data_IF_877557971279
#
_entry.id   IF_877557971279
#
_cell.length_a   1.000
_cell.length_b   1.000
_cell.length_c   1.000
_cell.angle_alpha   90.00
_cell.angle_beta   90.00
_cell.angle_gamma   90.00
#
_symmetry.space_group_name_H-M   'P 1'
#
loop_
_entity.id
_entity.type
_entity.pdbx_description
1 polymer ?
#
# COMPACT_ATOMS: atom_id res chain seq x y z
N UNK A 1 -13.53 -4.52 -11.71
CA UNK A 1 -13.24 -3.51 -11.33
C UNK A 1 -13.90 -2.19 -12.12
N UNK A 2 -14.05 -1.85 -13.24
CA UNK A 2 -14.17 -0.85 -14.09
C UNK A 2 -15.84 -0.29 -14.11
N UNK A 3 -16.68 -1.71 -14.19
CA UNK A 3 -18.12 -1.59 -13.83
C UNK A 3 -18.26 -0.88 -12.97
N UNK A 4 -17.77 -1.00 -11.55
CA UNK A 4 -18.39 -0.90 -10.29
C UNK A 4 -17.58 0.67 -10.40
N UNK A 5 -16.05 1.10 -10.16
CA UNK A 5 -15.67 2.44 -10.77
C UNK A 5 -16.44 3.57 -11.47
N UNK A 6 -17.18 3.04 -12.84
CA UNK A 6 -17.29 3.84 -13.81
C UNK A 6 -19.00 4.18 -13.28
N UNK A 7 -19.47 3.11 -13.50
CA UNK A 7 -21.28 3.26 -12.77
C UNK A 7 -21.28 3.90 -11.77
N UNK A 8 -20.34 4.23 -10.73
CA UNK A 8 -20.37 5.10 -8.97
C UNK A 8 -20.07 6.68 -10.07
N UNK A 9 -18.99 6.77 -10.87
CA UNK A 9 -18.85 8.36 -11.05
C UNK A 9 -20.01 8.70 -11.81
N UNK A 10 -20.32 7.49 -12.50
CA UNK A 10 -21.58 7.96 -13.46
C UNK A 10 -22.99 8.26 -12.71
N UNK A 11 -22.84 8.14 -11.72
CA UNK A 11 -24.48 8.81 -10.59
C UNK A 11 -25.17 7.26 -10.53
N UNK A 12 -24.70 6.28 -10.43
CA UNK A 12 -25.69 4.99 -9.81
C UNK A 12 -24.71 4.54 -8.66
N UNK A 13 -25.02 5.81 -7.99
CA UNK A 13 -24.13 5.56 -6.57
C UNK A 13 -24.63 4.61 -5.87
N UNK A 14 -26.49 4.48 -5.68
CA UNK A 14 -27.22 3.58 -4.95
C UNK A 14 -27.28 2.35 -4.89
N UNK A 15 -26.59 2.02 -6.30
CA UNK A 15 -26.33 0.12 -6.32
C UNK A 15 -24.89 0.18 -6.11
N UNK A 16 -23.92 0.77 -5.22
CA UNK A 16 -22.75 0.06 -5.35
C UNK A 16 -22.75 0.60 -3.97
N UNK A 17 -21.77 0.27 -2.98
CA UNK A 17 -21.05 0.41 -1.72
C UNK A 17 -20.07 1.19 -1.90
N UNK A 18 -20.83 2.16 -0.97
CA UNK A 18 -19.86 3.53 -0.80
C UNK A 18 -18.18 3.07 -0.67
N UNK A 19 -17.62 3.73 -1.18
CA UNK A 19 -16.32 3.69 -1.46
C UNK A 19 -15.17 3.77 0.18
N UNK A 20 -15.93 5.01 0.96
CA UNK A 20 -15.57 5.25 2.03
C UNK A 20 -15.95 4.08 3.33
N UNK A 21 -17.20 3.62 3.12
CA UNK A 21 -17.19 2.42 4.17
C UNK A 21 -16.58 1.57 3.55
N UNK A 22 -16.23 1.08 2.27
CA UNK A 22 -15.86 -0.62 1.56
C UNK A 22 -14.05 -0.26 2.16
N UNK A 23 -13.57 0.85 2.00
CA UNK A 23 -12.25 1.40 2.69
C UNK A 23 -12.45 1.27 4.14
N UNK A 24 -13.24 1.49 4.99
CA UNK A 24 -13.30 1.14 6.29
C UNK A 24 -13.28 -0.26 6.67
N UNK A 25 -13.77 -0.59 5.75
CA UNK A 25 -13.89 -2.52 6.48
C UNK A 25 -12.93 -2.79 5.63
N UNK A 26 -12.12 -2.54 4.58
CA UNK A 26 -10.70 -3.11 4.02
C UNK A 26 -9.91 -2.55 5.43
N UNK A 27 -9.77 -1.92 5.49
CA UNK A 27 -8.88 -1.02 6.82
C UNK A 27 -8.58 -1.82 8.61
N UNK A 28 -10.53 -2.42 8.10
CA UNK A 28 -10.46 -3.15 9.53
C UNK A 28 -10.01 -4.37 9.24
N UNK A 29 -10.37 -5.23 7.95
CA UNK A 29 -9.87 -6.48 7.92
C UNK A 29 -8.24 -6.08 7.92
N UNK A 30 -7.36 -5.43 7.36
CA UNK A 30 -5.75 -5.37 7.45
C UNK A 30 -5.70 -5.25 8.94
N UNK A 31 -5.98 -4.68 10.15
CA UNK A 31 -6.07 -4.85 11.41
C UNK A 31 -5.77 -5.86 11.51
N UNK A 32 -6.87 -6.66 11.35
CA UNK A 32 -7.19 -8.38 11.45
C UNK A 32 -6.27 -9.37 10.83
N UNK A 33 -5.94 -8.80 10.31
CA UNK A 33 -4.72 -9.45 9.12
C UNK A 33 -3.43 -9.41 9.77
N UNK A 34 -3.25 -8.19 10.57
CA UNK A 34 -2.17 -7.60 11.06
C UNK A 34 -1.79 -8.48 12.63
N UNK A 35 -3.21 -8.93 12.84
CA UNK A 35 -3.53 -9.36 14.56
C UNK A 35 -2.84 -10.99 14.16
N UNK A 36 -3.78 -11.16 13.09
CA UNK A 36 -2.75 -12.93 12.89
C UNK A 36 -1.39 -13.01 12.85
N UNK A 37 -1.10 -12.24 12.00
CA UNK A 37 0.73 -11.98 11.76
C UNK A 37 1.26 -11.99 13.29
N UNK A 38 0.89 -10.85 14.18
CA UNK A 38 1.36 -10.49 15.38
C UNK A 38 1.51 -11.91 17.00
N UNK A 39 0.08 -12.60 15.91
CA UNK A 39 0.23 -14.17 17.21
C UNK A 39 0.75 -15.06 16.64
N UNK A 40 1.63 -14.43 15.75
CA UNK A 40 2.40 -16.03 15.14
C UNK A 40 1.62 -17.17 14.14
N UNK A 41 0.61 -16.93 13.63
CA UNK A 41 0.02 -17.45 12.78
C UNK A 41 0.48 -17.73 11.30
N UNK A 42 1.10 -16.93 11.10
CA UNK A 42 1.95 -16.87 9.60
C UNK A 42 3.83 -16.91 9.64
N UNK A 43 3.84 -17.77 11.16
CA UNK A 43 5.44 -17.51 11.07
C UNK A 43 6.13 -16.42 11.66
N UNK A 44 7.15 -16.65 12.55
CA UNK A 44 7.86 -15.96 13.40
C UNK A 44 8.53 -15.52 12.38
N UNK A 45 8.22 -14.13 12.35
CA UNK A 45 9.15 -13.02 11.87
C UNK A 45 10.48 -12.80 12.01
N UNK A 46 11.99 -13.55 11.05
CA UNK A 46 12.93 -12.63 11.67
C UNK A 46 13.56 -11.49 11.27
N UNK A 47 13.06 -11.24 12.22
CA UNK A 47 13.51 -9.48 12.14
C UNK A 47 15.41 -8.93 11.49
N UNK A 48 15.98 -10.40 11.94
CA UNK A 48 17.95 -10.11 11.25
C UNK A 48 17.79 -10.09 9.85
N UNK A 49 16.54 -11.13 9.40
CA UNK A 49 17.13 -11.00 7.99
C UNK A 49 16.46 -9.44 7.50
N UNK A 50 16.08 -8.62 8.24
CA UNK A 50 15.84 -7.13 7.14
C UNK A 50 17.22 -6.18 7.98
N UNK A 51 17.62 -6.76 8.83
CA UNK A 51 19.16 -5.94 9.41
C UNK A 51 20.17 -6.82 8.93
N UNK A 52 20.77 -6.34 8.10
CA UNK A 52 22.32 -6.77 7.27
C UNK A 52 23.64 -6.34 7.35
N UNK A 53 23.53 -5.92 8.82
CA UNK A 53 24.40 -5.58 9.87
C UNK A 53 24.21 -5.66 11.09
N UNK A 54 24.26 -5.98 12.09
CA UNK A 54 24.22 -5.84 13.56
C UNK A 54 24.68 -4.84 14.07
N UNK A 55 24.82 -3.49 13.38
CA UNK A 55 24.93 -2.20 13.86
C UNK A 55 24.20 -1.18 12.91
N UNK A 56 23.06 -1.51 12.86
CA UNK A 56 21.91 -1.10 12.19
C UNK A 56 21.56 -0.06 13.75
N UNK A 57 21.14 1.66 13.27
CA UNK A 57 21.15 2.16 14.40
C UNK A 57 19.62 2.23 14.36
N UNK A 58 18.74 1.53 13.98
CA UNK A 58 17.41 1.39 14.38
C UNK A 58 16.73 0.14 14.55
N UNK A 59 16.55 -0.33 16.02
CA UNK A 59 15.73 -1.75 16.02
C UNK A 59 14.58 -2.21 15.18
N UNK A 60 14.61 -2.80 14.05
CA UNK A 60 14.24 -3.46 13.04
C UNK A 60 13.05 -3.50 13.37
N UNK A 61 12.72 -4.43 14.67
CA UNK A 61 11.76 -5.32 15.33
C UNK A 61 11.08 -4.00 15.77
N UNK A 62 11.26 -3.13 17.10
CA UNK A 62 10.70 -1.84 16.98
C UNK A 62 10.13 -1.07 16.08
N UNK A 63 11.34 -0.81 14.97
CA UNK A 63 10.48 0.04 13.34
C UNK A 63 9.38 -0.74 13.22
N UNK A 64 9.26 -1.88 12.85
CA UNK A 64 8.06 -3.10 12.41
C UNK A 64 6.96 -3.13 13.07
N UNK A 65 7.25 -2.85 14.74
CA UNK A 65 5.82 -2.74 15.52
C UNK A 65 5.47 -1.39 15.57
N UNK A 66 6.03 -0.28 15.60
CA UNK A 66 5.76 0.79 15.41
C UNK A 66 4.77 1.07 13.60
N UNK A 67 5.26 0.58 12.60
CA UNK A 67 4.24 0.47 11.43
C UNK A 67 3.21 -0.19 11.31
N UNK A 68 3.03 -1.32 12.38
CA UNK A 68 1.90 -2.31 12.33
C UNK A 68 0.86 -1.19 13.35
N UNK A 69 1.25 -1.04 14.35
CA UNK A 69 0.39 0.00 15.05
C UNK A 69 -0.24 1.40 14.34
N UNK A 70 0.45 1.87 13.67
CA UNK A 70 0.13 3.22 13.43
C UNK A 70 -0.50 2.69 11.43
N UNK A 71 -0.60 1.47 11.39
CA UNK A 71 -0.89 0.92 9.54
C UNK A 71 -2.28 1.27 9.15
N UNK A 72 -3.50 1.36 10.02
CA UNK A 72 -4.77 1.90 9.81
C UNK A 72 -4.42 3.71 9.22
N UNK A 73 -3.46 4.45 10.34
CA UNK A 73 -3.38 6.12 9.63
C UNK A 73 -2.31 5.90 8.44
N UNK A 74 -1.79 5.06 8.46
CA UNK A 74 -1.06 4.59 7.02
C UNK A 74 -1.32 4.59 5.89
N UNK A 75 -2.12 3.84 5.67
CA UNK A 75 -3.23 3.39 5.00
C UNK A 75 -4.10 4.67 4.79
N UNK A 76 -4.75 5.52 5.52
CA UNK A 76 -5.29 6.52 5.27
C UNK A 76 -4.78 7.49 4.10
N UNK A 77 -3.63 8.06 4.84
CA UNK A 77 -2.73 8.95 3.93
C UNK A 77 -1.92 9.00 2.95
N UNK A 78 -1.83 6.81 2.76
CA UNK A 78 -1.39 6.53 1.63
C UNK A 78 -2.38 6.42 0.79
N UNK A 79 -3.53 6.36 0.54
CA UNK A 79 -4.60 6.88 -0.40
C UNK A 79 -4.28 8.02 -1.72
N UNK A 80 -4.62 8.69 -0.62
CA UNK A 80 -4.60 10.69 -1.00
C UNK A 80 -2.89 10.73 -1.67
N UNK A 81 -2.13 9.95 -1.15
CA UNK A 81 -0.65 9.99 -2.29
C UNK A 81 -0.83 9.52 -3.54
N UNK A 82 -1.10 8.09 -3.13
CA UNK A 82 -0.92 7.42 -4.21
C UNK A 82 -1.99 7.91 -5.72
N UNK A 83 -2.87 8.60 -5.15
CA UNK A 83 -4.23 9.04 -6.13
C UNK A 83 -3.40 10.60 -7.15
N UNK A 84 -2.52 11.24 -6.01
CA UNK A 84 -1.59 12.76 -6.24
C UNK A 84 -1.07 11.83 -7.92
N UNK A 85 -0.02 10.92 -7.24
CA UNK A 85 0.71 10.35 -7.93
C UNK A 85 0.33 9.68 -9.33
N UNK A 86 -0.80 9.14 -9.07
CA UNK A 86 -1.71 8.77 -10.50
C UNK A 86 -2.41 10.32 -11.29
N UNK A 87 -2.88 10.62 -10.04
CA UNK A 87 -3.06 12.29 -11.66
C UNK A 87 -1.98 12.79 -12.16
N UNK A 88 -0.96 12.53 -11.94
CA UNK A 88 0.64 13.25 -12.40
C UNK A 88 0.91 12.30 -13.60
N UNK A 89 1.19 10.76 -12.98
CA UNK A 89 1.26 10.32 -14.30
C UNK A 89 0.25 10.20 -15.34
N UNK A 90 -1.20 10.29 -15.24
CA UNK A 90 -2.05 10.04 -16.43
C UNK A 90 -2.56 11.66 -16.48
N UNK A 91 -1.40 12.41 -16.38
CA UNK A 91 -2.20 13.96 -16.84
C UNK A 91 -2.66 14.12 -18.27
N UNK A 92 -1.86 13.38 -19.30
CA UNK A 92 -2.55 13.40 -20.58
C UNK A 92 -4.03 13.06 -20.42
N UNK A 93 -4.65 12.02 -19.22
CA UNK A 93 -5.86 11.51 -19.45
C UNK A 93 -6.56 12.29 -18.70
N UNK A 94 -7.23 13.36 -19.26
CA UNK A 94 -8.13 14.62 -18.43
C UNK A 94 -9.51 13.83 -18.22
N UNK A 95 -10.14 12.98 -18.34
CA UNK A 95 -11.14 12.07 -17.82
C UNK A 95 -11.71 12.27 -16.42
N UNK A 96 -10.59 12.16 -15.19
CA UNK A 96 -10.59 11.71 -13.67
C UNK A 96 -9.98 13.30 -13.18
N UNK A 97 -10.72 13.52 -12.54
CA UNK A 97 -9.98 15.04 -11.63
C UNK A 97 -9.71 14.29 -10.78
N UNK A 98 -8.84 15.04 -9.33
CA UNK A 98 -8.63 14.07 -8.07
C UNK A 98 -8.98 13.23 -7.32
N UNK A 99 -10.10 14.07 -7.03
CA UNK A 99 -11.21 13.32 -6.63
C UNK A 99 -12.01 11.67 -7.18
N UNK A 100 -11.90 11.86 -7.92
CA UNK A 100 -12.11 10.56 -9.05
C UNK A 100 -10.66 9.71 -8.83
N UNK A 101 -9.89 10.03 -9.32
CA UNK A 101 -8.41 8.87 -8.34
C UNK A 101 -8.57 8.73 -7.22
N UNK A 102 -8.91 9.39 -6.04
CA UNK A 102 -8.91 8.92 -4.76
C UNK A 102 -10.18 7.95 -4.86
N UNK A 103 -11.26 7.91 -5.37
CA UNK A 103 -12.21 6.92 -5.48
C UNK A 103 -11.61 5.40 -6.40
N UNK A 104 -10.60 5.69 -7.56
CA UNK A 104 -10.40 4.42 -7.92
C UNK A 104 -9.62 3.83 -7.07
N UNK A 105 -8.43 4.58 -6.30
CA UNK A 105 -7.92 3.72 -4.72
C UNK A 105 -8.70 3.38 -3.94
N UNK A 106 -9.81 3.41 -3.42
CA UNK A 106 -10.52 3.36 -2.59
C UNK A 106 -10.92 2.26 -3.30
N UNK A 107 -11.45 1.59 -3.91
CA UNK A 107 -12.23 0.76 -4.81
C UNK A 107 -11.33 -0.17 -4.69
N UNK A 108 -10.16 -0.04 -5.42
CA UNK A 108 -8.99 -1.10 -5.74
C UNK A 108 -8.22 -1.39 -4.57
N UNK A 109 -7.89 -0.66 -3.84
CA UNK A 109 -7.51 -0.88 -2.59
C UNK A 109 -8.16 -1.80 -1.36
N UNK A 110 -9.27 -1.73 -1.44
CA UNK A 110 -10.26 -2.45 -0.47
C UNK A 110 -10.37 -3.62 -1.10
N UNK A 111 -10.70 -3.84 -2.34
CA UNK A 111 -10.96 -5.12 -3.18
C UNK A 111 -9.63 -5.50 -2.93
N UNK A 112 -8.62 -5.37 -3.33
CA UNK A 112 -7.08 -6.14 -3.04
C UNK A 112 -7.23 -6.82 -1.92
N UNK A 113 -7.25 -5.81 -0.52
CA UNK A 113 -7.25 -6.55 0.84
C UNK A 113 -7.90 -7.32 0.99
N UNK A 114 -9.32 -7.21 0.51
CA UNK A 114 -10.66 -8.32 0.82
C UNK A 114 -9.57 -9.80 0.37
N UNK A 115 -9.29 -9.69 -0.98
CA UNK A 115 -8.37 -11.30 -1.39
C UNK A 115 -7.19 -11.11 -0.82
N UNK A 116 -6.30 -10.49 -0.30
CA UNK A 116 -5.50 -10.80 0.75
C UNK A 116 -5.68 -11.45 1.72
N UNK A 117 -6.94 -11.11 2.47
CA UNK A 117 -7.19 -11.92 3.38
C UNK A 117 -7.92 -12.98 3.13
N UNK A 118 -8.25 -13.25 1.91
CA UNK A 118 -9.49 -14.74 1.51
C UNK A 118 -7.89 -16.23 1.33
N UNK A 119 -6.86 -15.32 0.69
CA UNK A 119 -5.35 -15.99 1.02
C UNK A 119 -4.89 -16.71 2.94
N UNK A 120 -5.14 -16.15 3.49
CA UNK A 120 -4.61 -16.31 4.73
C UNK A 120 -4.92 -17.99 5.41
N UNK A 121 -6.04 -18.32 5.24
CA UNK A 121 -6.21 -19.95 5.27
C UNK A 121 -5.29 -20.63 4.58
N UNK A 122 -5.08 -20.37 3.74
CA UNK A 122 -4.01 -21.07 2.75
C UNK A 122 -2.69 -21.02 3.16
N UNK A 123 -2.57 -19.47 3.31
CA UNK A 123 -1.06 -19.48 3.75
C UNK A 123 -0.80 -20.36 5.41
N UNK A 124 -2.24 -20.12 6.12
CA UNK A 124 -1.45 -20.92 7.08
C UNK A 124 -1.21 -22.79 7.45
N UNK A 125 -2.09 -23.31 6.51
CA UNK A 125 -2.44 -24.57 6.05
C UNK A 125 -1.04 -25.02 5.35
N UNK A 126 -0.81 -24.09 4.75
CA UNK A 126 0.84 -24.59 4.19
C UNK A 126 1.83 -24.00 4.73
N UNK A 127 2.15 -23.32 5.33
CA UNK A 127 2.99 -22.99 6.39
C UNK A 127 4.02 -22.17 5.67
N UNK A 128 3.50 -21.10 5.44
CA UNK A 128 4.15 -20.43 4.30
C UNK A 128 4.80 -19.19 4.92
N UNK A 129 6.05 -18.94 4.83
CA UNK A 129 6.80 -17.80 5.40
C UNK A 129 6.49 -16.68 5.27
N UNK A 130 6.67 -15.49 6.47
CA UNK A 130 6.42 -14.11 6.20
C UNK A 130 6.66 -13.44 5.03
N UNK A 131 8.46 -13.81 4.43
CA UNK A 131 9.13 -12.84 3.34
C UNK A 131 8.28 -13.80 1.92
N UNK A 132 7.74 -15.01 1.90
CA UNK A 132 6.71 -15.50 0.75
C UNK A 132 5.65 -15.04 0.58
N UNK A 133 4.65 -15.13 2.02
CA UNK A 133 3.41 -13.73 2.20
C UNK A 133 3.68 -12.16 1.71
N UNK A 134 4.70 -11.66 1.83
CA UNK A 134 4.77 -10.34 2.07
C UNK A 134 5.24 -10.14 0.15
N UNK A 135 5.84 -10.56 0.05
CA UNK A 135 6.39 -10.69 -2.04
C UNK A 135 4.90 -10.84 -2.53
N UNK A 136 4.29 -12.29 -2.13
CA UNK A 136 3.34 -12.91 -2.91
C UNK A 136 2.17 -11.66 -2.86
N UNK A 137 1.84 -10.79 -1.90
CA UNK A 137 1.68 -9.48 -1.05
C UNK A 137 1.59 -8.50 -2.40
N UNK A 138 2.14 -8.41 -2.12
CA UNK A 138 3.20 -7.08 -2.76
C UNK A 138 2.65 -6.95 -4.37
N UNK A 139 3.22 -8.19 -4.99
CA UNK A 139 3.61 -8.67 -6.49
C UNK A 139 1.84 -8.57 -6.84
N UNK A 140 1.04 -9.44 -6.02
CA UNK A 140 -0.41 -9.20 -6.59
C UNK A 140 -1.27 -7.94 -6.40
N UNK A 141 -1.02 -7.16 -5.05
CA UNK A 141 -1.03 -5.87 -5.20
C UNK A 141 -1.13 -5.20 -6.32
N UNK A 142 0.54 -5.07 -7.30
CA UNK A 142 0.65 -4.42 -8.22
C UNK A 142 0.00 -4.63 -9.56
N UNK A 143 0.16 -5.94 -9.71
CA UNK A 143 -0.28 -6.65 -10.38
C UNK A 143 -2.31 -6.00 -10.57
N UNK A 144 -2.73 -6.31 -9.68
CA UNK A 144 -3.97 -5.32 -9.77
C UNK A 144 -4.44 -4.05 -9.76
N UNK A 145 -3.70 -3.41 -9.03
CA UNK A 145 -3.90 -2.04 -9.16
C UNK A 145 -3.53 -1.67 -10.74
N UNK A 146 -2.09 -2.07 -11.45
CA UNK A 146 -2.31 -2.09 -13.24
C UNK A 146 -2.78 -2.32 -13.64
N UNK A 147 -3.90 -3.61 -13.50
CA UNK A 147 -5.28 -4.43 -14.08
C UNK A 147 -6.19 -3.17 -14.34
N UNK A 148 -7.00 -2.70 -12.86
CA UNK A 148 -7.58 -1.82 -12.82
C UNK A 148 -7.64 -0.56 -13.12
N UNK A 149 -6.34 0.14 -13.25
CA UNK A 149 -5.91 1.22 -13.84
C UNK A 149 -6.36 1.11 -15.46
N UNK A 150 -5.54 -0.24 -16.11
CA UNK A 150 -6.14 -0.47 -17.34
C UNK A 150 -7.48 -0.70 -17.82
N UNK A 151 -8.29 -1.28 -16.92
CA UNK A 151 -9.49 -1.22 -17.26
C UNK A 151 -10.69 -0.08 -16.75
N UNK A 152 -10.07 0.97 -16.43
CA UNK A 152 -10.64 2.20 -15.65
C UNK A 152 -10.29 3.01 -16.89
N UNK A 153 -8.99 3.32 -17.66
CA UNK A 153 -8.51 4.28 -18.01
C UNK A 153 -8.51 3.57 -19.97
N UNK A 154 -8.60 2.25 -19.66
CA UNK A 154 -9.01 1.88 -21.18
C UNK A 154 -7.62 1.57 -21.94
N UNK A 155 -6.17 1.33 -21.42
CA UNK A 155 -5.04 1.29 -21.54
C UNK A 155 -4.93 0.16 -22.67
N UNK A 156 -4.11 0.67 -23.80
CA UNK A 156 -3.45 -0.24 -24.49
C UNK A 156 -1.89 -1.01 -23.19
N UNK A 157 -2.13 -2.14 -23.97
CA UNK A 157 -0.42 -2.81 -23.25
C UNK A 157 0.60 -2.24 -23.27
N UNK A 158 0.60 -1.34 -24.07
CA UNK A 158 2.19 -0.58 -24.03
C UNK A 158 2.21 0.50 -23.48
N UNK A 159 0.97 0.88 -23.12
CA UNK A 159 0.56 2.70 -22.34
C UNK A 159 0.86 1.81 -21.17
N UNK A 160 0.25 0.68 -20.85
CA UNK A 160 0.54 0.19 -19.39
C UNK A 160 1.65 -0.17 -18.74
N UNK A 161 2.57 0.09 -19.74
CA UNK A 161 3.53 -0.60 -19.64
C UNK A 161 4.69 0.67 -18.83
N UNK A 162 4.41 1.42 -19.63
CA UNK A 162 4.87 2.70 -19.45
C UNK A 162 4.63 3.47 -18.74
N UNK A 163 3.29 3.55 -18.42
CA UNK A 163 2.49 4.01 -17.27
C UNK A 163 3.07 3.38 -16.10
N UNK A 164 2.85 2.65 -16.07
CA UNK A 164 3.49 1.68 -14.67
C UNK A 164 4.63 1.87 -14.41
N UNK A 165 5.55 1.84 -15.49
CA UNK A 165 6.92 2.25 -15.01
C UNK A 165 7.19 3.66 -14.43
N UNK A 166 6.85 4.65 -15.21
CA UNK A 166 6.65 6.09 -14.96
C UNK A 166 6.18 6.52 -13.25
N UNK A 167 5.14 5.46 -12.67
CA UNK A 167 4.52 5.57 -11.61
C UNK A 167 5.22 5.09 -10.93
N UNK A 168 5.92 3.62 -10.54
CA UNK A 168 7.07 3.03 -10.16
C UNK A 168 8.40 4.44 -9.47
N UNK A 169 8.79 5.12 -10.94
CA UNK A 169 9.98 5.67 -10.84
C UNK A 169 9.70 7.29 -10.12
N UNK A 170 8.49 7.52 -10.06
CA UNK A 170 8.01 8.49 -9.81
C UNK A 170 8.00 8.35 -8.11
N UNK A 171 7.52 7.40 -7.92
CA UNK A 171 7.08 6.89 -5.90
C UNK A 171 8.54 6.63 -5.58
N UNK A 172 9.34 6.17 -6.37
CA UNK A 172 10.95 5.82 -5.84
C UNK A 172 11.38 7.28 -5.64
N UNK A 173 11.55 8.43 -6.52
CA UNK A 173 12.22 9.65 -6.54
C UNK A 173 11.36 10.53 -5.63
N UNK A 174 10.72 10.12 -5.04
CA UNK A 174 9.74 10.78 -3.73
C UNK A 174 10.27 10.03 -2.62
N UNK A 175 10.15 8.86 -2.62
CA UNK A 175 10.95 7.93 -1.55
C UNK A 175 12.21 8.29 -1.08
N UNK A 176 12.89 8.00 -2.33
CA UNK A 176 14.31 8.26 -2.27
C UNK A 176 14.53 9.83 -1.80
N UNK A 177 14.07 10.35 -2.58
CA UNK A 177 14.15 12.42 -2.19
C UNK A 177 13.91 12.31 -0.83
N UNK A 178 13.16 12.13 -0.21
CA UNK A 178 12.61 12.40 1.13
C UNK A 178 13.68 11.71 2.10
N UNK A 179 13.97 10.48 1.99
CA UNK A 179 15.33 9.66 2.56
C UNK A 179 16.72 10.86 2.43
N UNK A 180 16.92 11.16 1.49
CA UNK A 180 18.29 12.51 1.27
C UNK A 180 17.51 14.02 1.90
N UNK A 181 16.78 14.09 2.21
CA UNK A 181 16.19 15.30 2.37
C UNK A 181 16.04 15.81 3.36
N UNK A 182 16.59 17.45 3.78
CA UNK A 182 16.39 17.77 5.10
C UNK A 182 15.46 17.12 6.54
N UNK A 183 14.60 16.94 6.05
CA UNK A 183 13.28 16.44 7.31
C UNK A 183 14.04 14.99 7.67
N UNK A 184 14.84 13.97 6.91
CA UNK A 184 15.47 12.79 7.19
C UNK A 184 16.46 13.62 8.13
N UNK A 185 17.28 13.97 7.82
CA UNK A 185 18.55 15.00 8.82
C UNK A 185 17.79 15.21 10.34
N UNK A 186 16.91 15.42 10.30
CA UNK A 186 16.12 16.34 11.53
C UNK A 186 15.83 14.88 12.06
N UNK A 187 14.61 14.09 11.38
CA UNK A 187 14.63 12.93 12.23
C UNK A 187 15.53 11.50 12.64
N UNK A 188 16.49 11.71 11.83
CA UNK A 188 18.21 11.31 12.27
C UNK A 188 18.59 11.94 13.62
N UNK A 189 18.69 13.45 14.16
CA UNK A 189 19.49 13.93 14.85
C UNK A 189 18.73 14.08 16.19
N UNK A 190 16.88 14.05 15.86
CA UNK A 190 16.31 14.23 17.23
C UNK A 190 16.16 12.19 17.77
N UNK A 191 16.05 11.39 16.48
CA UNK A 191 16.31 9.76 16.99
C UNK A 191 18.05 9.88 17.55
N UNK A 192 18.65 10.04 17.22
CA UNK A 192 20.14 10.47 17.59
C UNK A 192 20.03 10.87 19.17
N UNK A 193 19.57 11.94 19.67
CA UNK A 193 19.91 12.10 21.37
C UNK A 193 18.59 11.88 22.09
N UNK A 194 17.93 11.22 22.00
CA UNK A 194 16.96 10.30 22.30
C UNK A 194 17.98 9.05 23.63
N UNK A 195 19.09 8.55 22.20
CA UNK A 195 19.67 7.29 22.80
C UNK A 195 20.93 7.96 23.39
N UNK A 196 21.10 8.90 23.97
CA UNK A 196 22.57 9.27 24.54
C UNK A 196 21.93 9.05 26.37
N UNK A 197 22.87 7.98 26.70
CA UNK A 197 22.33 7.90 28.57
C UNK A 197 22.98 8.84 28.77
N UNK A 198 22.98 9.58 29.51
CA UNK A 198 23.92 10.18 31.04
C UNK A 198 24.40 8.97 31.71
#
# INVERSE_FOLDING_TARGET
>A
PEWVINGYLNGLRVRFVNPITYLIIAVTLSGFNIFLMKRGYLGNIDYNAFSGDQKAPIDMKEFMNSFYDYNSILIFFSIPYLALLSKIVFYNFKQFNYAEHNLIYFYTYSQSSIFVLLFIPFLIVFKIDFYSYSLFTFVFMLVYHAFALKRVFNLTGKQLVAKTFLFIGLHLKVVCGWWQGPAWRIVRLTLGKVRAPG
#
